data_IF_294119722218
#
_entry.id   IF_294119722218
#
_cell.length_a   1.000
_cell.length_b   1.000
_cell.length_c   1.000
_cell.angle_alpha   90.00
_cell.angle_beta   90.00
_cell.angle_gamma   90.00
#
_symmetry.space_group_name_H-M   'P 1'
#
loop_
_entity.id
_entity.type
_entity.pdbx_description
1 polymer ?
#
# COMPACT_ATOMS: atom_id res chain seq x y z
N UNK A 1 33.30 -12.85 12.07
CA UNK A 1 32.09 -11.88 11.18
C UNK A 1 31.08 -11.90 11.53
N UNK A 2 30.27 -10.98 11.58
CA UNK A 2 28.72 -11.34 12.03
C UNK A 2 27.83 -11.65 10.81
N UNK A 3 26.69 -11.97 10.95
CA UNK A 3 25.91 -12.61 9.82
C UNK A 3 25.40 -11.35 9.19
N UNK A 4 25.49 -10.80 8.03
CA UNK A 4 23.94 -10.03 7.46
C UNK A 4 22.76 -9.95 7.41
N UNK A 5 22.49 -9.21 8.47
CA UNK A 5 20.68 -9.38 8.66
C UNK A 5 19.99 -7.96 7.85
N UNK A 6 18.65 -8.20 7.21
CA UNK A 6 17.83 -7.05 6.94
C UNK A 6 17.15 -6.21 8.28
N UNK A 7 17.05 -4.88 8.48
CA UNK A 7 16.46 -4.37 9.23
C UNK A 7 14.85 -4.26 9.50
N UNK A 8 14.81 -3.88 8.10
CA UNK A 8 13.33 -3.47 7.82
C UNK A 8 12.83 -3.58 5.88
N UNK A 9 11.81 -3.58 6.09
CA UNK A 9 10.95 -3.11 4.70
C UNK A 9 11.23 -1.48 4.49
N UNK A 10 12.00 -0.99 3.54
CA UNK A 10 11.48 0.57 3.01
C UNK A 10 10.56 0.90 1.83
N UNK A 11 10.15 0.29 1.14
CA UNK A 11 8.87 0.39 -0.02
C UNK A 11 8.80 -0.85 -0.34
N UNK A 12 7.28 -1.30 -1.12
CA UNK A 12 7.14 -1.78 -2.11
C UNK A 12 6.69 -1.40 -3.62
N UNK A 13 6.56 -2.22 -4.25
CA UNK A 13 6.22 -1.62 -5.62
C UNK A 13 5.08 -2.13 -6.04
N UNK A 14 3.87 -1.53 -6.68
CA UNK A 14 2.83 -2.01 -6.91
C UNK A 14 2.68 -1.45 -8.38
N UNK A 15 1.57 -2.51 -8.89
CA UNK A 15 1.13 -2.30 -10.59
C UNK A 15 -0.29 -1.82 -10.30
N UNK A 16 -0.59 -0.68 -10.60
CA UNK A 16 -1.92 -0.67 -10.78
C UNK A 16 -2.39 -0.52 -12.20
N UNK A 17 -3.85 -0.78 -12.31
CA UNK A 17 -3.98 -0.92 -14.11
C UNK A 17 -4.88 0.84 -14.20
N UNK A 18 -5.55 1.26 -12.93
CA UNK A 18 -5.85 2.92 -13.18
C UNK A 18 -4.71 3.60 -11.76
N UNK A 19 -4.62 4.36 -12.42
CA UNK A 19 -3.07 5.09 -11.67
C UNK A 19 -3.97 5.98 -10.75
N UNK A 20 -5.10 6.76 -11.35
CA UNK A 20 -5.82 7.72 -10.64
C UNK A 20 -7.00 7.68 -9.16
N UNK A 21 -7.54 6.71 -9.95
CA UNK A 21 -8.24 5.30 -8.93
C UNK A 21 -7.77 5.11 -8.02
N UNK A 22 -6.46 3.96 -7.71
CA UNK A 22 -5.43 3.62 -7.02
C UNK A 22 -4.72 4.74 -6.00
N UNK A 23 -4.78 5.72 -6.58
CA UNK A 23 -4.41 7.18 -5.36
C UNK A 23 -5.10 8.03 -4.96
N UNK A 24 -6.22 7.79 -5.54
CA UNK A 24 -7.66 8.52 -4.59
C UNK A 24 -8.07 7.13 -3.92
N UNK A 25 -7.93 5.90 -3.88
CA UNK A 25 -8.54 5.38 -2.77
C UNK A 25 -7.31 4.87 -1.76
N UNK A 26 -6.00 5.26 -1.90
CA UNK A 26 -4.81 4.81 -0.96
C UNK A 26 -4.76 6.41 -0.30
N UNK A 27 -4.95 7.68 -0.47
CA UNK A 27 -5.18 8.60 -0.14
C UNK A 27 -6.54 9.15 0.67
N UNK A 28 -7.78 8.85 0.05
CA UNK A 28 -8.88 9.26 0.35
C UNK A 28 -9.48 8.17 1.79
N UNK A 29 -9.35 7.13 1.33
CA UNK A 29 -9.69 5.59 1.91
C UNK A 29 -8.62 5.79 3.26
N UNK A 30 -7.51 5.69 2.85
CA UNK A 30 -6.31 5.06 3.71
C UNK A 30 -5.29 6.09 4.13
N UNK A 31 -5.74 7.50 4.01
CA UNK A 31 -5.26 7.86 4.71
C UNK A 31 -3.69 8.27 4.04
N UNK A 32 -3.24 7.84 3.31
CA UNK A 32 -1.46 8.32 2.51
C UNK A 32 -1.63 9.55 1.80
N UNK A 33 -0.20 9.64 2.13
CA UNK A 33 0.24 11.10 1.08
C UNK A 33 0.84 10.52 -0.17
N UNK A 34 -0.25 11.13 -1.27
CA UNK A 34 0.53 11.13 -2.69
C UNK A 34 1.48 11.90 -3.08
N UNK A 35 3.09 11.32 -3.70
CA UNK A 35 3.85 12.29 -4.01
C UNK A 35 4.35 12.09 -5.24
N UNK A 36 4.54 12.75 -6.80
CA UNK A 36 5.21 12.40 -7.65
C UNK A 36 6.27 13.05 -8.13
N UNK A 37 7.34 12.22 -8.63
CA UNK A 37 8.85 12.49 -8.74
C UNK A 37 9.07 12.37 -10.52
N UNK A 38 9.86 13.88 -10.82
CA UNK A 38 10.45 13.98 -12.14
C UNK A 38 12.11 14.03 -12.07
N UNK A 39 12.49 12.38 -12.59
CA UNK A 39 13.41 11.95 -12.67
C UNK A 39 14.18 13.27 -13.09
N UNK A 40 15.46 13.58 -12.80
CA UNK A 40 16.24 14.62 -13.20
C UNK A 40 16.72 14.57 -14.82
N UNK A 41 17.45 13.32 -15.15
CA UNK A 41 17.39 12.84 -16.42
C UNK A 41 16.28 12.60 -17.23
N UNK A 42 15.39 12.71 -17.07
CA UNK A 42 14.30 12.83 -17.76
C UNK A 42 13.42 11.48 -17.59
N UNK A 43 12.11 11.18 -18.33
CA UNK A 43 11.71 10.15 -17.96
C UNK A 43 10.68 10.23 -17.60
N UNK A 44 9.96 9.07 -17.01
CA UNK A 44 8.68 8.78 -16.94
C UNK A 44 8.23 9.60 -15.45
N UNK A 45 7.59 10.06 -15.01
CA UNK A 45 7.12 10.73 -13.65
C UNK A 45 6.50 9.47 -12.69
N UNK A 46 7.34 9.33 -11.47
CA UNK A 46 7.37 8.19 -10.76
C UNK A 46 6.18 8.39 -9.70
N UNK A 47 5.35 7.75 -9.21
CA UNK A 47 4.23 7.99 -8.00
C UNK A 47 4.53 7.30 -7.00
N UNK A 48 4.24 7.90 -5.86
CA UNK A 48 4.54 7.04 -4.21
C UNK A 48 3.45 7.60 -3.64
N UNK A 49 3.15 6.39 -2.29
CA UNK A 49 1.93 6.92 -1.49
C UNK A 49 2.84 6.75 0.05
N UNK A 50 2.56 7.80 0.59
CA UNK A 50 3.55 7.46 1.95
C UNK A 50 3.10 7.39 3.52
N UNK A 51 3.13 6.54 4.05
CA UNK A 51 2.29 6.31 5.45
C UNK A 51 3.41 5.85 6.63
N UNK A 52 4.05 6.38 7.31
CA UNK A 52 4.45 6.21 8.28
C UNK A 52 5.78 6.69 8.25
N UNK A 53 6.94 5.56 7.66
CA UNK A 53 8.28 5.93 8.10
C UNK A 53 8.39 5.24 6.00
N UNK A 54 7.56 4.45 5.67
CA UNK A 54 7.30 3.67 4.39
C UNK A 54 6.48 4.13 3.24
N UNK A 55 6.68 3.73 2.10
CA UNK A 55 6.03 4.31 1.11
C UNK A 55 5.89 2.94 0.21
N UNK A 56 4.50 3.06 -0.91
CA UNK A 56 4.32 2.34 -1.91
C UNK A 56 4.94 3.10 -2.82
N UNK A 57 5.38 2.62 -4.06
CA UNK A 57 5.88 3.07 -5.21
C UNK A 57 4.80 2.42 -6.39
N UNK A 58 4.20 3.23 -7.16
CA UNK A 58 3.32 3.17 -7.82
C UNK A 58 3.89 3.04 -9.46
N UNK A 59 3.05 1.82 -10.00
CA UNK A 59 4.05 1.69 -11.78
C UNK A 59 2.27 1.55 -11.98
N UNK A 60 2.39 2.10 -13.19
CA UNK A 60 1.10 2.30 -14.12
C UNK A 60 1.11 1.03 -14.87
N UNK A 61 0.88 -0.24 -15.01
CA UNK A 61 0.61 -1.16 -15.57
C UNK A 61 0.17 -1.21 -17.11
N UNK A 62 0.00 0.03 -17.32
CA UNK A 62 -0.29 0.73 -18.84
C UNK A 62 1.14 1.27 -19.58
N UNK A 63 1.98 1.65 -18.51
CA UNK A 63 3.48 2.04 -19.01
C UNK A 63 4.45 1.60 -18.20
N UNK A 64 4.34 0.27 -18.49
CA UNK A 64 6.13 -0.19 -16.86
C UNK A 64 7.23 0.12 -17.28
N UNK A 65 7.98 -0.10 -16.87
CA UNK A 65 9.46 0.58 -16.40
C UNK A 65 10.01 -0.33 -15.77
N UNK A 66 11.69 -0.64 -16.03
CA UNK A 66 12.31 -1.36 -15.50
C UNK A 66 13.26 -0.09 -14.30
N UNK A 67 13.86 -1.07 -13.14
CA UNK A 67 13.65 -2.61 -12.56
C UNK A 67 12.00 -2.83 -12.37
N UNK A 68 11.45 -3.70 -12.14
CA UNK A 68 10.19 -4.34 -12.17
C UNK A 68 10.12 -5.88 -11.29
N UNK A 69 9.19 -6.15 -10.81
CA UNK A 69 9.36 -7.63 -10.46
C UNK A 69 9.26 -8.61 -11.58
N UNK A 70 9.79 -9.94 -11.00
CA UNK A 70 9.54 -10.81 -12.55
C UNK A 70 8.14 -10.96 -13.13
N UNK A 71 7.20 -10.79 -12.51
CA UNK A 71 6.23 -10.87 -13.36
C UNK A 71 5.11 -9.91 -11.94
N UNK A 72 5.42 -8.57 -13.00
CA UNK A 72 4.39 -7.15 -12.40
C UNK A 72 3.27 -6.75 -12.72
N UNK A 73 2.28 -7.76 -12.20
CA UNK A 73 0.85 -8.14 -12.52
C UNK A 73 0.17 -7.49 -11.33
N UNK A 74 -0.98 -6.94 -11.80
CA UNK A 74 -2.13 -5.92 -11.12
C UNK A 74 -2.88 -7.32 -10.06
N UNK A 75 -3.04 -6.19 -9.30
CA UNK A 75 -3.82 -7.39 -7.93
C UNK A 75 -2.69 -8.62 -7.41
N UNK A 76 -2.05 -8.72 -7.75
CA UNK A 76 -0.90 -9.25 -6.94
C UNK A 76 -0.16 -9.16 -5.14
N UNK A 77 -0.43 -8.18 -4.99
CA UNK A 77 -0.24 -7.27 -3.67
C UNK A 77 -1.60 -8.08 -2.71
N UNK A 78 -0.48 -8.76 -1.69
CA UNK A 78 -1.62 -8.95 -0.11
C UNK A 78 -0.90 -8.25 0.85
N UNK A 79 -1.54 -7.00 1.28
CA UNK A 79 -1.14 -6.41 2.12
C UNK A 79 -1.42 -6.08 3.61
N UNK A 80 -1.15 -6.01 4.78
CA UNK A 80 -1.62 -5.69 6.38
C UNK A 80 -1.09 -4.52 6.47
N UNK A 81 -2.10 -3.72 7.04
CA UNK A 81 -1.81 -2.34 7.68
C UNK A 81 -1.64 -2.30 9.14
N UNK A 82 -1.31 -1.73 9.62
CA UNK A 82 -1.01 -1.41 10.96
C UNK A 82 -1.56 0.16 11.29
N UNK A 83 -2.72 0.34 12.57
CA UNK A 83 -3.29 1.42 12.64
C UNK A 83 -3.44 1.43 14.12
N UNK A 84 -3.36 2.42 14.51
CA UNK A 84 -3.31 3.03 15.83
C UNK A 84 -4.49 2.98 16.47
N UNK A 85 -5.99 3.74 15.78
CA UNK A 85 -7.02 4.11 15.57
C UNK A 85 -8.01 3.01 16.22
N UNK A 86 -9.07 3.39 16.29
CA UNK A 86 -10.61 1.86 16.82
C UNK A 86 -10.59 1.42 15.42
N UNK A 87 -10.79 0.66 15.20
CA UNK A 87 -11.12 -0.57 14.14
C UNK A 87 -12.99 -0.38 13.90
N UNK A 88 -13.39 -0.21 14.88
CA UNK A 88 -15.08 0.82 14.76
C UNK A 88 -15.28 2.13 13.95
N UNK A 89 -14.31 2.57 14.09
CA UNK A 89 -13.82 4.12 13.63
C UNK A 89 -13.43 3.73 11.95
N UNK A 90 -12.50 2.76 11.55
CA UNK A 90 -12.33 2.40 10.20
C UNK A 90 -13.13 1.70 9.72
N UNK A 91 -14.17 1.10 10.24
CA UNK A 91 -15.54 0.02 10.03
C UNK A 91 -16.66 1.35 9.36
N UNK A 92 -16.64 2.50 10.03
CA UNK A 92 -17.69 3.64 9.88
C UNK A 92 -17.12 4.54 8.49
N UNK A 93 -15.76 4.73 8.64
CA UNK A 93 -14.95 4.92 7.62
C UNK A 93 -14.91 4.33 6.24
N UNK A 94 -14.91 3.17 6.06
CA UNK A 94 -15.06 2.42 4.97
C UNK A 94 -16.59 2.39 4.49
N UNK A 95 -17.93 2.25 5.12
CA UNK A 95 -19.07 2.41 5.16
C UNK A 95 -19.03 3.64 4.06
N UNK A 96 -18.96 4.62 4.78
CA UNK A 96 -19.34 5.87 4.70
C UNK A 96 -18.81 6.05 3.38
N UNK A 97 -17.66 5.57 2.48
CA UNK A 97 -17.36 5.79 1.35
C UNK A 97 -17.37 4.59 0.37
N UNK A 98 -18.27 3.79 0.83
CA UNK A 98 -19.13 2.72 0.21
C UNK A 98 -18.15 1.41 0.00
N UNK A 99 -17.17 1.32 0.87
CA UNK A 99 -15.69 -0.04 0.99
C UNK A 99 -16.72 -1.01 1.76
N UNK A 100 -16.98 -2.29 1.07
CA UNK A 100 -16.99 -3.31 2.04
C UNK A 100 -16.40 -4.14 2.47
N UNK A 101 -16.67 -4.34 3.76
CA UNK A 101 -15.65 -5.25 4.46
C UNK A 101 -15.53 -6.37 4.23
N UNK A 102 -14.69 -7.56 3.44
CA UNK A 102 -14.83 -9.26 2.97
C UNK A 102 -14.92 -9.80 4.20
N UNK A 103 -14.13 -9.66 5.42
CA UNK A 103 -13.87 -10.28 6.66
C UNK A 103 -13.60 -9.40 7.62
N UNK A 104 -14.04 -10.23 8.47
CA UNK A 104 -13.58 -9.67 10.02
C UNK A 104 -14.80 -8.79 10.52
N UNK A 105 -14.94 -7.95 11.51
CA UNK A 105 -13.31 -7.98 12.74
C UNK A 105 -12.78 -9.34 12.98
N UNK A 106 -11.83 -10.12 12.71
CA UNK A 106 -11.49 -11.24 13.22
C UNK A 106 -9.73 -11.17 13.68
N UNK A 107 -9.74 -11.98 14.69
CA UNK A 107 -8.26 -12.30 15.33
C UNK A 107 -7.28 -12.56 14.52
N UNK A 108 -5.92 -12.14 14.43
CA UNK A 108 -4.94 -12.99 13.72
C UNK A 108 -3.99 -12.54 14.27
N UNK A 109 -3.02 -13.51 14.04
CA UNK A 109 -1.58 -13.13 14.10
C UNK A 109 -0.64 -12.49 13.69
N UNK A 110 -0.30 -11.39 14.01
CA UNK A 110 0.81 -10.56 13.41
C UNK A 110 1.82 -10.80 13.73
N UNK A 111 3.14 -9.94 13.19
CA UNK A 111 4.66 -10.03 13.37
C UNK A 111 4.47 -9.69 14.94
N UNK A 112 4.07 -8.95 15.46
CA UNK A 112 4.44 -8.71 16.89
C UNK A 112 3.69 -8.73 17.75
N UNK A 113 2.99 -9.77 17.52
CA UNK A 113 1.59 -10.30 18.48
C UNK A 113 0.22 -10.65 18.03
N UNK A 114 -0.85 -10.17 18.31
CA UNK A 114 -2.42 -10.93 18.08
C UNK A 114 -2.66 -9.17 17.46
N UNK A 115 -3.60 -9.48 16.26
CA UNK A 115 -3.96 -8.56 15.62
C UNK A 115 -5.52 -8.65 15.70
N UNK A 116 -6.39 -7.34 15.55
CA UNK A 116 -7.80 -7.35 15.13
C UNK A 116 -7.71 -7.25 13.85
N UNK A 117 -8.38 -7.44 12.90
CA UNK A 117 -8.47 -7.00 11.62
C UNK A 117 -9.70 -7.28 10.81
N UNK A 118 -9.80 -6.52 9.85
CA UNK A 118 -10.95 -6.39 8.80
C UNK A 118 -10.18 -6.17 7.24
N UNK A 119 -11.03 -7.29 6.28
CA UNK A 119 -10.18 -7.19 5.35
C UNK A 119 -11.20 -6.89 3.85
N UNK A 120 -10.85 -5.53 3.05
CA UNK A 120 -11.23 -5.25 2.05
C UNK A 120 -10.84 -5.50 0.35
#
# INVERSE_FOLDING_TARGET
MQKPEIQSIDHIVMQAADLAATIKFYTEILGMEHSSFQPPTGGAVRQSLHFGLQKINLHDAASPFIPHAKNPVVGSVDLCFITTQPLADWQTHLADHGIDIEDGPVHKTGANGPLLSVYI
#
